data_IF_752469272292
#
_entry.id   IF_752469272292
#
_cell.length_a   1.000
_cell.length_b   1.000
_cell.length_c   1.000
_cell.angle_alpha   90.00
_cell.angle_beta   90.00
_cell.angle_gamma   90.00
#
_symmetry.space_group_name_H-M   'P 1'
#
loop_
_entity.id
_entity.type
_entity.pdbx_description
1 polymer ?
#
# COMPACT_ATOMS: atom_id res chain seq x y z
N UNK A 1 -67.67 56.20 -9.33
CA UNK A 1 -67.04 57.11 -10.44
C UNK A 1 -66.04 58.43 -9.83
N UNK A 2 -64.80 58.45 -10.48
CA UNK A 2 -64.21 59.89 -10.07
C UNK A 2 -63.17 59.75 -8.83
N UNK A 3 -61.86 60.08 -8.74
CA UNK A 3 -61.03 61.06 -9.11
C UNK A 3 -59.81 60.37 -8.60
N UNK A 4 -58.78 60.95 -9.30
CA UNK A 4 -56.94 61.19 -9.00
C UNK A 4 -57.31 61.88 -7.80
N UNK A 5 -56.19 61.58 -6.84
CA UNK A 5 -55.60 62.41 -6.28
C UNK A 5 -54.20 62.30 -6.08
N UNK A 6 -53.06 62.73 -6.29
CA UNK A 6 -51.67 63.47 -5.93
C UNK A 6 -51.58 63.03 -4.55
N UNK A 7 -50.49 62.34 -4.28
CA UNK A 7 -49.59 62.88 -3.63
C UNK A 7 -47.74 62.68 -3.46
N UNK A 8 -47.11 64.20 -4.12
CA UNK A 8 -45.84 64.10 -3.86
C UNK A 8 -45.51 64.34 -2.17
N UNK A 9 -44.46 64.34 -1.55
CA UNK A 9 -43.80 64.79 -0.48
C UNK A 9 -42.80 63.49 0.11
N UNK A 10 -41.70 63.31 -0.15
CA UNK A 10 -40.50 63.94 0.00
C UNK A 10 -39.08 63.30 -0.06
N UNK A 11 -38.25 63.96 -0.56
CA UNK A 11 -36.94 63.97 -0.88
C UNK A 11 -36.08 63.78 0.06
N UNK A 12 -35.55 62.73 0.26
CA UNK A 12 -34.39 62.19 1.28
C UNK A 12 -33.02 61.39 0.19
N UNK A 13 -31.94 62.02 -0.43
CA UNK A 13 -31.02 61.16 -0.93
C UNK A 13 -30.90 60.17 0.03
N UNK A 14 -31.26 58.65 -0.26
CA UNK A 14 -31.02 57.18 -0.10
C UNK A 14 -29.45 57.25 -0.66
N UNK A 15 -28.29 57.10 -0.25
CA UNK A 15 -27.78 56.45 -0.46
C UNK A 15 -27.80 55.37 -1.47
N UNK A 16 -26.85 55.27 -2.54
CA UNK A 16 -26.93 53.70 -3.04
C UNK A 16 -27.04 52.43 -2.08
N UNK A 17 -27.66 51.80 -2.09
CA UNK A 17 -27.57 50.50 -1.67
C UNK A 17 -26.61 49.55 -1.87
N UNK A 18 -26.29 49.10 -1.16
CA UNK A 18 -25.11 47.68 -1.68
C UNK A 18 -25.31 46.76 -2.80
N UNK A 19 -25.13 46.80 -3.82
CA UNK A 19 -25.58 45.97 -4.72
C UNK A 19 -25.20 44.47 -4.25
N UNK A 20 -26.17 43.34 -3.58
CA UNK A 20 -26.04 42.03 -3.66
C UNK A 20 -25.71 41.89 -4.70
N UNK A 21 -24.19 41.42 -4.73
CA UNK A 21 -23.63 40.53 -6.00
C UNK A 21 -24.29 39.49 -5.86
N UNK A 22 -25.20 38.75 -6.54
CA UNK A 22 -25.43 37.36 -6.62
C UNK A 22 -24.36 36.43 -6.03
N UNK A 23 -23.52 35.80 -5.26
CA UNK A 23 -22.90 34.58 -5.38
C UNK A 23 -22.26 34.22 -6.62
N UNK A 24 -21.62 34.73 -7.35
CA UNK A 24 -21.13 33.90 -8.65
C UNK A 24 -21.22 32.23 -8.27
N UNK A 25 -22.30 31.30 -8.77
CA UNK A 25 -22.02 30.11 -8.45
C UNK A 25 -20.94 29.92 -9.74
N UNK A 26 -19.23 29.88 -9.29
CA UNK A 26 -18.48 28.92 -10.44
C UNK A 26 -18.65 27.84 -9.92
N UNK A 27 -19.52 27.34 -11.73
CA UNK A 27 -19.92 26.07 -11.89
C UNK A 27 -18.27 25.35 -12.12
N UNK A 28 -18.27 24.77 -11.13
CA UNK A 28 -16.55 23.75 -11.12
C UNK A 28 -17.44 22.71 -12.28
N UNK A 29 -16.60 22.26 -12.99
CA UNK A 29 -16.55 21.02 -14.08
C UNK A 29 -16.25 19.92 -13.39
N UNK A 30 -16.93 19.05 -13.03
CA UNK A 30 -16.40 17.83 -12.13
C UNK A 30 -16.23 16.83 -12.92
N UNK A 31 -15.25 15.76 -13.83
CA UNK A 31 -14.58 14.95 -14.23
C UNK A 31 -14.79 13.74 -13.84
N UNK A 32 -15.70 13.06 -13.89
CA UNK A 32 -15.92 11.68 -13.80
C UNK A 32 -15.61 10.63 -14.86
N UNK A 33 -14.29 9.74 -14.22
CA UNK A 33 -13.89 8.68 -14.57
C UNK A 33 -14.33 6.99 -14.76
N UNK A 34 -14.00 7.04 -15.66
CA UNK A 34 -14.06 5.29 -16.39
C UNK A 34 -13.30 4.27 -15.88
N UNK A 35 -13.76 3.72 -15.01
CA UNK A 35 -12.88 2.06 -15.19
C UNK A 35 -12.41 1.39 -16.16
N UNK A 36 -11.17 1.26 -16.33
CA UNK A 36 -11.25 0.22 -17.22
C UNK A 36 -11.12 -1.58 -16.66
N UNK A 37 -12.51 -2.12 -17.05
CA UNK A 37 -12.65 -3.03 -16.44
C UNK A 37 -11.16 -4.38 -16.73
N UNK A 38 -11.44 -4.31 -17.85
CA UNK A 38 -9.74 -5.37 -18.55
C UNK A 38 -8.98 -5.29 -17.95
N UNK A 39 -8.67 -3.89 -17.77
CA UNK A 39 -7.09 -3.26 -16.93
C UNK A 39 -7.79 -3.99 -15.71
N UNK A 40 -8.26 -3.70 -15.08
CA UNK A 40 -8.45 -4.45 -13.65
C UNK A 40 -8.12 -5.52 -13.18
N UNK A 41 -8.98 -6.35 -14.09
CA UNK A 41 -9.10 -7.96 -14.02
C UNK A 41 -7.92 -8.15 -14.40
N UNK A 42 -7.03 -7.76 -15.27
CA UNK A 42 -5.75 -8.53 -15.56
C UNK A 42 -4.77 -7.87 -14.59
N UNK A 43 -4.79 -7.25 -14.30
CA UNK A 43 -3.74 -6.73 -12.74
C UNK A 43 -4.43 -7.56 -11.73
N UNK A 44 -5.80 -8.04 -11.14
CA UNK A 44 -6.01 -9.19 -10.33
C UNK A 44 -5.39 -9.87 -10.52
N UNK A 45 -6.02 -10.68 -11.73
CA UNK A 45 -5.37 -12.02 -12.09
C UNK A 45 -3.66 -12.03 -12.53
N UNK A 46 -2.99 -11.29 -12.46
CA UNK A 46 -1.77 -11.43 -12.25
C UNK A 46 -0.62 -11.54 -11.07
N UNK A 47 0.22 -12.15 -11.38
CA UNK A 47 0.45 -12.97 -9.71
C UNK A 47 0.81 -11.86 -8.53
N UNK A 48 0.71 -12.42 -7.51
CA UNK A 48 1.24 -11.79 -6.06
C UNK A 48 2.55 -11.65 -6.01
N UNK A 49 2.48 -10.21 -5.93
CA UNK A 49 4.33 -9.25 -5.61
C UNK A 49 4.20 -10.09 -3.91
N UNK A 50 6.02 -10.97 -4.67
CA UNK A 50 6.08 -11.29 -2.88
C UNK A 50 7.30 -9.84 -2.17
N UNK A 51 6.71 -9.77 -1.00
CA UNK A 51 7.27 -8.90 0.07
C UNK A 51 6.55 -8.75 0.81
N UNK A 52 7.22 -7.75 1.93
CA UNK A 52 6.84 -7.67 2.95
C UNK A 52 5.68 -7.61 3.91
N UNK A 53 4.83 -6.59 3.07
CA UNK A 53 2.88 -6.79 3.32
C UNK A 53 2.42 -6.72 1.54
N UNK A 54 2.46 -7.85 1.12
CA UNK A 54 1.39 -7.96 -0.18
C UNK A 54 0.27 -7.50 -0.12
N UNK A 55 -0.24 -6.71 -1.49
CA UNK A 55 -1.81 -6.54 -1.24
C UNK A 55 -1.90 -5.29 -2.06
N UNK A 56 -3.11 -4.69 -1.96
CA UNK A 56 -3.64 -3.60 -3.12
C UNK A 56 -3.54 -2.31 -2.35
N UNK A 57 -3.15 -1.47 -3.92
CA UNK A 57 -3.34 0.01 -3.36
C UNK A 57 -4.39 0.37 -4.47
N UNK A 58 -5.40 0.98 -4.35
CA UNK A 58 -7.05 1.48 -5.10
C UNK A 58 -6.78 3.17 -4.83
N UNK A 59 -6.96 3.53 -6.00
CA UNK A 59 -7.70 4.88 -6.41
C UNK A 59 -9.34 4.64 -6.45
N UNK A 60 -9.86 5.46 -5.78
CA UNK A 60 -11.36 5.54 -5.61
C UNK A 60 -11.76 6.79 -6.13
N UNK A 61 -12.73 7.03 -7.04
CA UNK A 61 -13.38 8.61 -7.15
C UNK A 61 -14.91 8.42 -6.87
N UNK A 62 -15.14 9.71 -5.83
CA UNK A 62 -15.98 10.15 -5.56
C UNK A 62 -16.93 10.99 -6.24
N UNK A 63 -18.25 10.95 -6.45
CA UNK A 63 -18.78 11.78 -7.60
C UNK A 63 -19.61 13.52 -7.10
N UNK A 64 -19.37 13.38 -5.73
CA UNK A 64 -20.11 14.83 -5.22
C UNK A 64 -18.72 15.77 -5.93
N UNK A 65 -17.54 15.28 -5.23
CA UNK A 65 -16.20 16.62 -5.79
C UNK A 65 -15.20 16.47 -6.91
N UNK A 66 -15.14 14.68 -7.17
CA UNK A 66 -14.89 14.21 -8.17
C UNK A 66 -13.17 13.56 -7.34
N UNK A 67 -13.29 13.77 -6.32
CA UNK A 67 -11.69 13.57 -5.36
C UNK A 67 -11.46 12.27 -5.25
N UNK A 68 -10.56 12.11 -5.40
CA UNK A 68 -9.68 10.47 -5.62
C UNK A 68 -9.46 10.45 -3.71
N UNK A 69 -9.83 9.04 -3.41
CA UNK A 69 -9.24 8.40 -2.49
C UNK A 69 -8.18 7.21 -2.80
N UNK A 70 -7.22 7.48 -2.20
CA UNK A 70 -5.84 6.64 -2.40
C UNK A 70 -6.06 5.99 -0.89
N UNK A 71 -6.39 4.77 -1.08
CA UNK A 71 -6.09 3.79 -0.09
C UNK A 71 -5.62 2.19 -0.22
N UNK A 72 -5.40 1.56 0.75
CA UNK A 72 -4.58 0.06 0.71
C UNK A 72 -6.16 -0.97 1.58
N UNK A 73 -5.49 -1.92 0.69
CA UNK A 73 -5.71 -3.15 0.91
C UNK A 73 -5.33 -4.45 0.74
N UNK A 74 -5.48 -5.72 1.72
CA UNK A 74 -5.16 -6.59 1.61
C UNK A 74 -6.15 -8.23 0.76
N UNK A 75 -7.35 -7.38 0.76
CA UNK A 75 -8.63 -8.43 -0.05
C UNK A 75 -9.30 -7.04 -0.54
N UNK A 76 -8.72 -7.27 -1.78
CA UNK A 76 -9.96 -6.13 -3.17
C UNK A 76 -11.33 -6.38 -3.22
N UNK A 77 -11.83 -7.74 -2.88
CA UNK A 77 -13.02 -7.80 -2.86
C UNK A 77 -14.17 -8.03 -1.62
N UNK A 78 -13.35 -7.88 -0.30
CA UNK A 78 -14.30 -7.76 0.92
C UNK A 78 -14.05 -5.89 0.69
N UNK A 79 -13.00 -5.13 0.48
CA UNK A 79 -12.97 -3.72 0.02
C UNK A 79 -14.27 -3.62 -0.61
N UNK A 80 -14.14 -3.99 -1.91
CA UNK A 80 -15.57 -3.37 -2.71
C UNK A 80 -16.20 -3.77 -2.57
N UNK A 81 -16.68 -4.76 -1.64
CA UNK A 81 -17.97 -4.70 -1.10
C UNK A 81 -18.33 -3.73 -0.33
N UNK A 82 -17.42 -3.11 0.83
CA UNK A 82 -17.39 -2.00 1.99
C UNK A 82 -18.16 -0.59 0.87
N UNK A 83 -17.40 -0.37 -0.26
CA UNK A 83 -17.55 0.57 -1.52
C UNK A 83 -19.13 0.51 -2.19
N UNK A 84 -19.55 -1.02 -2.42
CA UNK A 84 -20.47 -0.36 -3.22
C UNK A 84 -22.36 -0.50 -1.97
N UNK A 85 -21.77 -1.23 -0.84
CA UNK A 85 -23.09 -1.64 0.80
C UNK A 85 -23.13 -0.48 1.35
N UNK A 86 -22.40 0.29 1.88
CA UNK A 86 -22.09 1.12 2.98
C UNK A 86 -21.85 2.39 2.99
N UNK A 87 -21.60 3.39 1.91
CA UNK A 87 -21.31 4.84 1.41
C UNK A 87 -23.18 5.36 1.21
N UNK A 88 -22.94 6.36 1.29
CA UNK A 88 -24.12 7.13 1.05
C UNK A 88 -24.17 8.15 -0.21
N UNK A 89 -22.97 7.84 -0.79
CA UNK A 89 -22.78 7.92 -2.07
C UNK A 89 -21.80 7.35 -3.17
N UNK A 90 -22.47 7.49 -4.06
CA UNK A 90 -21.56 7.07 -5.37
C UNK A 90 -20.32 6.92 -5.54
N UNK A 91 -18.91 5.68 -5.25
CA UNK A 91 -17.87 5.76 -4.99
C UNK A 91 -17.16 5.33 -6.23
N UNK A 92 -16.50 5.01 -7.23
CA UNK A 92 -15.65 4.12 -8.38
C UNK A 92 -14.34 3.64 -8.65
N UNK A 93 -14.09 2.65 -8.48
CA UNK A 93 -13.03 1.98 -8.22
C UNK A 93 -12.48 1.93 -9.70
N UNK A 94 -11.60 3.36 -9.89
CA UNK A 94 -11.09 3.70 -11.19
C UNK A 94 -9.59 2.98 -11.46
N UNK A 95 -8.81 2.73 -10.22
CA UNK A 95 -7.57 1.72 -10.94
C UNK A 95 -6.79 1.17 -9.80
N UNK A 96 -6.16 0.32 -9.68
CA UNK A 96 -5.48 -0.93 -8.66
C UNK A 96 -4.18 -0.76 -8.88
N UNK A 97 -2.77 -0.95 -7.70
CA UNK A 97 -1.56 -1.17 -8.01
C UNK A 97 -1.09 -2.38 -6.96
N UNK A 98 -1.06 -3.52 -8.12
CA UNK A 98 -0.56 -5.07 -6.71
C UNK A 98 0.46 -4.49 -6.28
N UNK A 99 0.93 -4.64 -4.44
CA UNK A 99 2.38 -4.57 -4.67
C UNK A 99 2.50 -5.07 -3.36
N UNK A 100 3.81 -5.57 -3.27
CA UNK A 100 4.44 -5.93 -2.41
C UNK A 100 4.94 -5.42 -1.03
N UNK A 101 4.57 -4.28 -1.20
CA UNK A 101 4.58 -3.50 0.26
C UNK A 101 3.30 -2.62 0.36
N UNK A 102 2.16 -2.71 0.34
CA UNK A 102 1.01 -1.47 0.29
C UNK A 102 1.32 -0.77 1.08
N UNK A 103 1.45 -1.25 2.35
CA UNK A 103 1.30 -0.08 3.32
C UNK A 103 2.50 0.98 2.96
N UNK A 104 3.75 0.66 2.36
CA UNK A 104 4.78 1.74 2.34
C UNK A 104 4.16 2.33 0.64
N UNK A 105 3.63 1.59 -0.43
CA UNK A 105 3.43 2.07 -1.30
C UNK A 105 2.36 3.04 -1.70
N UNK A 106 1.42 3.04 -0.59
CA UNK A 106 0.21 3.96 -0.31
C UNK A 106 1.25 5.42 0.04
N UNK A 107 1.67 5.24 1.41
CA UNK A 107 2.25 6.32 1.87
C UNK A 107 3.12 7.35 0.73
N UNK A 108 4.44 6.61 0.23
CA UNK A 108 4.90 7.37 -0.96
C UNK A 108 3.76 8.12 -1.95
N UNK A 109 2.68 7.04 -2.26
CA UNK A 109 2.03 8.13 -3.45
C UNK A 109 1.05 8.99 -2.39
N UNK A 110 1.03 8.93 -1.51
CA UNK A 110 0.65 10.20 -0.60
C UNK A 110 1.33 11.53 -0.89
N UNK A 111 2.73 11.26 -0.30
CA UNK A 111 3.66 12.01 -0.37
C UNK A 111 4.06 12.66 -1.58
N UNK A 112 3.86 11.58 -2.91
CA UNK A 112 3.90 12.41 -4.53
C UNK A 112 2.60 13.51 -4.49
N UNK A 113 1.60 13.12 -4.39
CA UNK A 113 0.73 13.79 -4.46
C UNK A 113 0.55 14.72 -3.27
N UNK A 114 1.04 15.46 -2.38
CA UNK A 114 1.14 15.84 -1.58
C UNK A 114 0.45 17.28 -1.78
N UNK A 115 0.67 17.43 -3.03
CA UNK A 115 0.24 19.30 -3.42
C UNK A 115 -1.28 19.19 -3.31
N UNK A 116 -1.44 17.94 -4.23
CA UNK A 116 -2.85 17.45 -4.44
C UNK A 116 -3.73 17.50 -3.35
N UNK A 117 -3.66 17.09 -1.65
CA UNK A 117 -3.95 16.64 -0.75
C UNK A 117 -4.48 17.60 -0.26
N UNK A 118 -6.16 16.97 -0.95
CA UNK A 118 -7.14 17.59 0.71
C UNK A 118 -7.35 17.23 1.73
N UNK A 119 -8.32 16.56 2.37
CA UNK A 119 -8.48 15.82 3.44
C UNK A 119 -8.48 14.67 3.98
N UNK A 120 -7.37 13.95 4.45
CA UNK A 120 -6.99 12.68 5.06
C UNK A 120 -6.54 11.98 3.45
N UNK A 121 -7.48 11.06 3.17
CA UNK A 121 -6.62 9.95 1.98
C UNK A 121 -7.33 11.02 0.59
N UNK A 122 -7.90 11.79 0.85
CA UNK A 122 -8.60 12.49 -0.66
C UNK A 122 -7.26 13.43 -1.28
N UNK A 123 -7.54 13.67 -2.54
CA UNK A 123 -6.40 14.37 -3.22
C UNK A 123 -7.65 14.75 -4.41
N UNK A 124 -6.90 15.97 -5.03
CA UNK A 124 -7.56 16.47 -6.70
C UNK A 124 -6.66 16.19 -7.45
N UNK A 125 -6.90 14.51 -7.79
CA UNK A 125 -5.75 14.29 -9.26
C UNK A 125 -6.95 14.59 -10.36
N UNK A 126 -6.18 15.19 -11.38
CA UNK A 126 -6.84 15.31 -13.05
C UNK A 126 -6.45 14.30 -13.65
N UNK A 127 -6.34 14.59 -15.20
CA UNK A 127 -6.24 13.51 -16.49
C UNK A 127 -5.12 12.74 -16.16
N UNK A 128 -4.25 14.17 -16.09
CA UNK A 128 -2.34 13.62 -16.39
C UNK A 128 -1.78 13.00 -15.25
N UNK A 129 -2.80 13.41 -13.92
CA UNK A 129 -2.53 12.20 -12.91
C UNK A 129 -2.63 10.96 -13.27
N UNK A 130 -4.05 10.81 -13.72
CA UNK A 130 -4.50 9.10 -13.95
C UNK A 130 -3.75 8.64 -14.82
N UNK A 131 -3.44 9.45 -16.25
CA UNK A 131 -2.67 8.73 -17.09
C UNK A 131 -1.28 8.10 -17.08
N UNK A 132 -0.67 9.41 -15.82
CA UNK A 132 0.46 9.01 -15.30
C UNK A 132 0.50 7.63 -14.45
N UNK A 133 -0.43 7.22 -13.75
CA UNK A 133 -0.91 6.26 -12.61
C UNK A 133 -1.31 4.90 -13.65
N UNK A 134 -1.91 5.14 -14.66
CA UNK A 134 -2.20 4.01 -15.55
C UNK A 134 -1.07 3.42 -16.28
N UNK A 135 -0.35 4.67 -16.63
CA UNK A 135 0.91 4.06 -17.50
C UNK A 135 2.08 3.50 -16.63
N UNK A 136 2.06 3.36 -15.63
CA UNK A 136 2.71 2.08 -14.30
C UNK A 136 4.43 3.21 -14.86
N UNK A 137 4.29 4.65 -14.64
CA UNK A 137 6.14 4.99 -15.01
C UNK A 137 6.45 5.83 -13.96
N UNK A 138 6.26 5.07 -12.60
CA UNK A 138 6.73 5.57 -11.03
C UNK A 138 7.75 6.12 -10.72
N UNK A 139 8.12 6.90 -10.30
CA UNK A 139 9.44 7.08 -9.16
C UNK A 139 10.06 5.72 -9.00
N UNK A 140 11.41 5.78 -8.72
CA UNK A 140 12.42 5.15 -8.31
C UNK A 140 11.91 4.80 -7.07
N UNK A 141 11.17 5.92 -5.89
CA UNK A 141 11.10 5.02 -4.79
C UNK A 141 9.26 4.47 -4.24
N UNK A 142 8.48 4.85 -5.73
CA UNK A 142 7.62 4.09 -5.93
C UNK A 142 7.87 2.60 -6.18
N UNK A 143 8.46 2.46 -7.22
CA UNK A 143 8.45 0.97 -8.06
C UNK A 143 9.50 0.14 -6.94
N UNK A 144 10.32 1.06 -5.76
CA UNK A 144 10.96 0.03 -4.77
C UNK A 144 9.70 -0.56 -3.77
N UNK A 145 8.62 -0.28 -3.78
CA UNK A 145 7.55 -0.51 -2.91
C UNK A 145 6.55 -1.39 -3.26
N UNK A 146 6.26 -1.10 -4.65
CA UNK A 146 5.43 -2.09 -5.40
C UNK A 146 6.19 -3.58 -6.13
N UNK A 147 7.49 -3.74 -6.20
CA UNK A 147 8.09 -4.43 -6.79
C UNK A 147 9.20 -4.62 -5.26
N UNK A 148 9.16 -4.54 -4.41
CA UNK A 148 10.38 -4.83 -3.88
C UNK A 148 11.66 -5.65 -4.11
N UNK A 149 12.22 -5.27 -5.03
CA UNK A 149 13.55 -6.16 -5.19
C UNK A 149 13.82 -6.92 -4.41
N UNK A 150 14.02 -8.17 -4.27
CA UNK A 150 15.05 -8.76 -3.30
C UNK A 150 15.96 -7.92 -3.07
N UNK A 151 16.05 -8.15 -1.48
CA UNK A 151 16.31 -6.67 -0.56
C UNK A 151 17.93 -6.68 -1.80
N UNK A 152 18.05 -5.55 -2.48
CA UNK A 152 19.15 -4.46 -2.13
C UNK A 152 19.22 -4.26 -1.07
N UNK A 153 20.08 -4.75 0.00
CA UNK A 153 21.19 -4.21 1.37
C UNK A 153 21.66 -3.52 0.89
N UNK A 154 21.98 -2.03 0.57
CA UNK A 154 22.44 -0.84 -0.05
C UNK A 154 23.97 -0.86 0.82
N UNK A 155 24.86 -0.92 0.09
CA UNK A 155 25.89 -1.50 0.58
C UNK A 155 26.50 -0.11 1.70
N UNK A 156 26.92 -0.43 3.05
CA UNK A 156 28.19 0.19 2.94
C UNK A 156 28.91 -1.33 3.70
N UNK A 157 29.85 -2.21 2.99
CA UNK A 157 30.73 -1.92 2.10
C UNK A 157 31.25 -3.49 1.46
N UNK A 158 31.58 -3.40 0.59
CA UNK A 158 32.42 -4.74 -0.47
C UNK A 158 32.38 -5.77 -0.22
N UNK A 159 32.35 -6.29 -1.47
CA UNK A 159 32.82 -8.23 -1.56
C UNK A 159 32.09 -9.38 -1.66
N UNK A 160 31.71 -9.70 -2.89
CA UNK A 160 31.21 -11.40 -3.58
C UNK A 160 31.14 -12.46 -2.12
N UNK A 161 30.15 -12.90 -2.73
CA UNK A 161 29.56 -14.22 -2.32
C UNK A 161 28.68 -14.84 -0.96
N UNK A 162 28.17 -15.67 -1.45
CA UNK A 162 27.15 -16.65 -0.17
C UNK A 162 26.75 -15.82 0.98
N UNK A 163 25.66 -14.75 1.31
CA UNK A 163 25.23 -14.65 2.31
C UNK A 163 24.26 -15.69 3.09
N UNK A 164 24.41 -17.09 2.76
CA UNK A 164 23.56 -18.30 3.61
C UNK A 164 24.67 -18.64 4.34
N UNK A 165 26.19 -18.43 4.50
CA UNK A 165 27.14 -19.15 4.78
C UNK A 165 27.83 -18.14 6.28
N UNK A 166 27.00 -17.17 6.36
CA UNK A 166 27.45 -16.79 7.38
C UNK A 166 26.99 -16.91 8.85
N UNK A 167 27.78 -16.91 9.76
CA UNK A 167 27.87 -16.84 11.28
C UNK A 167 26.71 -16.03 11.81
N UNK A 168 26.12 -17.25 13.14
CA UNK A 168 25.03 -16.35 13.65
C UNK A 168 25.91 -15.63 14.58
N UNK A 169 24.63 -14.60 14.70
CA UNK A 169 24.73 -13.43 16.12
C UNK A 169 24.16 -14.02 17.22
N UNK A 170 24.96 -13.37 18.49
CA UNK A 170 24.75 -13.59 19.71
C UNK A 170 23.43 -14.67 19.75
N UNK A 171 22.14 -13.44 19.70
CA UNK A 171 21.01 -13.85 20.13
C UNK A 171 20.35 -14.72 18.64
N UNK A 172 20.95 -14.78 17.64
CA UNK A 172 20.63 -15.98 16.67
C UNK A 172 21.01 -17.50 17.54
N UNK A 173 22.02 -17.38 17.70
CA UNK A 173 22.35 -18.65 18.64
C UNK A 173 21.93 -19.53 19.96
N UNK A 174 21.52 -18.21 20.92
CA UNK A 174 20.80 -17.84 21.56
C UNK A 174 19.01 -18.59 21.28
N UNK A 175 18.46 -18.15 20.29
CA UNK A 175 17.39 -18.75 19.57
C UNK A 175 17.84 -20.19 19.20
N UNK A 176 18.71 -20.74 18.41
CA UNK A 176 18.80 -21.90 17.71
C UNK A 176 19.13 -22.88 18.63
N UNK A 177 19.39 -22.73 20.01
CA UNK A 177 19.72 -23.24 21.43
C UNK A 177 18.39 -23.67 21.52
N UNK A 178 17.13 -22.89 21.87
CA UNK A 178 15.86 -22.53 22.50
C UNK A 178 15.10 -24.22 20.89
N UNK A 179 15.53 -24.13 20.02
CA UNK A 179 14.95 -24.86 19.13
C UNK A 179 15.66 -26.31 19.05
N UNK A 180 16.46 -26.32 19.25
CA UNK A 180 17.95 -27.88 19.36
C UNK A 180 16.91 -28.50 20.48
N UNK A 181 16.72 -27.77 22.05
CA UNK A 181 16.62 -27.92 22.98
C UNK A 181 15.16 -28.91 22.68
N UNK A 182 13.97 -28.78 21.92
CA UNK A 182 13.44 -29.35 21.60
C UNK A 182 13.11 -29.94 20.81
N UNK A 183 14.65 -30.37 19.98
CA UNK A 183 14.32 -31.83 19.10
C UNK A 183 15.22 -32.87 20.21
N UNK A 184 16.03 -32.38 21.20
CA UNK A 184 16.71 -33.12 21.95
C UNK A 184 16.42 -34.61 21.90
N UNK A 185 15.22 -35.06 21.76
CA UNK A 185 15.38 -36.42 22.23
C UNK A 185 15.20 -37.26 20.89
N UNK A 186 15.14 -36.54 19.97
CA UNK A 186 15.62 -37.37 18.48
C UNK A 186 16.50 -36.89 17.55
N UNK A 187 17.08 -35.57 18.15
CA UNK A 187 18.38 -35.07 17.44
C UNK A 187 19.66 -34.98 18.28
N UNK A 188 20.91 -34.91 18.10
CA UNK A 188 21.42 -34.44 18.77
C UNK A 188 22.82 -33.23 17.77
N UNK A 189 22.98 -32.06 18.34
CA UNK A 189 24.07 -31.25 17.37
C UNK A 189 25.28 -31.84 17.31
N UNK A 190 25.65 -32.10 16.38
CA UNK A 190 27.03 -32.32 15.84
C UNK A 190 27.87 -31.50 15.17
N UNK A 191 27.81 -30.21 15.55
CA UNK A 191 28.91 -29.45 15.22
C UNK A 191 28.87 -28.58 16.29
N UNK A 192 30.08 -27.65 16.60
CA UNK A 192 29.96 -26.82 17.56
C UNK A 192 28.81 -25.37 17.35
N UNK A 193 28.07 -25.41 18.42
CA UNK A 193 27.19 -24.15 18.30
C UNK A 193 27.43 -22.53 17.61
N UNK A 194 28.82 -22.59 17.87
CA UNK A 194 29.44 -21.10 17.08
C UNK A 194 29.60 -21.15 15.72
N UNK A 195 29.86 -22.26 15.19
CA UNK A 195 29.79 -22.69 13.37
C UNK A 195 28.40 -22.63 13.15
N UNK A 196 27.36 -22.38 13.92
CA UNK A 196 26.09 -22.29 12.95
C UNK A 196 25.86 -21.47 11.68
N UNK A 197 25.64 -21.58 10.72
CA UNK A 197 25.34 -20.58 9.82
C UNK A 197 24.08 -20.31 9.43
N UNK A 198 23.33 -18.78 9.18
CA UNK A 198 22.16 -18.75 9.17
C UNK A 198 21.16 -19.48 7.99
N UNK A 199 21.46 -20.32 6.89
CA UNK A 199 21.15 -21.49 6.63
C UNK A 199 20.68 -22.44 7.67
N UNK A 200 21.48 -22.89 8.74
CA UNK A 200 20.99 -24.30 9.59
C UNK A 200 19.79 -23.42 10.72
N UNK A 201 19.93 -22.19 10.72
CA UNK A 201 19.00 -21.79 11.97
C UNK A 201 17.64 -21.60 11.04
N UNK A 202 17.73 -21.23 9.64
CA UNK A 202 16.40 -20.66 8.73
C UNK A 202 16.01 -22.29 8.83
N UNK A 203 16.78 -23.77 8.26
CA UNK A 203 16.35 -24.48 8.75
C UNK A 203 16.02 -25.68 9.93
N UNK A 204 16.43 -25.18 11.26
CA UNK A 204 16.13 -25.51 11.93
C UNK A 204 14.24 -24.91 11.97
N UNK A 205 14.32 -23.22 12.22
CA UNK A 205 13.09 -22.83 12.11
C UNK A 205 12.02 -23.30 11.29
N UNK A 206 12.72 -23.71 10.26
CA UNK A 206 11.76 -24.25 8.81
C UNK A 206 10.99 -25.81 9.26
N UNK A 207 11.19 -25.88 10.30
CA UNK A 207 10.52 -27.61 11.26
C UNK A 207 9.92 -27.14 12.13
N UNK A 208 9.84 -26.32 13.07
CA UNK A 208 9.44 -25.67 13.99
C UNK A 208 8.07 -24.71 13.35
N UNK A 209 7.93 -24.17 12.42
CA UNK A 209 7.30 -23.20 11.44
C UNK A 209 6.39 -23.94 10.72
N UNK A 210 6.90 -25.06 9.95
CA UNK A 210 5.88 -25.43 8.70
C UNK A 210 5.89 -27.20 8.76
N UNK A 211 6.36 -27.45 9.97
CA UNK A 211 6.37 -29.13 10.26
C UNK A 211 6.79 -29.82 8.97
N UNK A 212 8.26 -29.27 8.28
CA UNK A 212 8.41 -29.63 7.35
C UNK A 212 9.83 -30.23 7.27
N UNK A 213 9.71 -31.56 7.37
CA UNK A 213 11.02 -32.90 8.33
C UNK A 213 11.73 -32.73 7.27
N UNK A 214 11.63 -32.25 6.07
CA UNK A 214 12.79 -32.24 4.88
C UNK A 214 14.23 -31.23 5.19
N UNK A 215 13.35 -30.38 6.17
CA UNK A 215 14.47 -29.61 6.61
C UNK A 215 15.89 -29.81 7.42
N UNK A 216 15.25 -31.31 8.37
CA UNK A 216 15.81 -31.84 9.39
C UNK A 216 17.05 -32.92 8.95
N UNK A 217 16.25 -33.61 7.92
CA UNK A 217 17.05 -34.57 7.02
C UNK A 217 18.28 -33.83 6.43
N UNK A 218 17.71 -32.58 5.49
CA UNK A 218 19.24 -31.61 5.17
C UNK A 218 19.66 -31.74 6.16
N UNK A 219 19.74 -30.97 7.66
CA UNK A 219 20.27 -30.66 8.19
C UNK A 219 21.55 -32.04 8.84
N UNK A 220 21.02 -33.15 9.09
CA UNK A 220 21.54 -34.24 9.14
C UNK A 220 22.69 -35.12 7.79
N UNK A 221 21.96 -34.65 6.83
CA UNK A 221 22.78 -34.76 5.75
C UNK A 221 24.05 -33.93 5.44
N UNK A 222 24.20 -32.65 5.72
CA UNK A 222 25.33 -31.60 5.90
C UNK A 222 25.93 -31.51 7.34
N UNK A 223 25.46 -32.86 7.76
CA UNK A 223 26.41 -33.38 9.38
C UNK A 223 25.97 -32.19 10.56
N UNK A 224 25.18 -31.05 10.50
CA UNK A 224 24.83 -30.09 11.52
C UNK A 224 23.87 -30.91 12.68
N UNK A 225 22.70 -31.65 12.20
CA UNK A 225 22.32 -32.99 13.23
C UNK A 225 22.83 -33.92 12.89
N UNK A 226 22.66 -34.92 14.04
CA UNK A 226 22.70 -36.48 13.97
C UNK A 226 21.77 -37.10 14.64
N UNK A 227 20.37 -38.16 14.24
CA UNK A 227 19.40 -38.81 14.89
C UNK A 227 20.23 -39.76 15.75
N UNK A 228 19.55 -39.79 16.86
CA UNK A 228 19.66 -40.71 18.05
C UNK A 228 19.31 -42.47 18.04
#
# INVERSE_FOLDING_TARGET
MVKNMFNKIFSSKTAPEPLIIPPVVQQHKIYLFESNQYELEKIIESPDFQGKAPGYVYFVQEYMNGSFKIGKTKNLEKRMNIFGVKLPFENKLIFIIKSGNHHQTEAVLHKHFSAKRLEGEWFALNKEDLAWIKAGKYTEEINQTILPLEEKKTAIKTEDENKEDKLLTPKQVEFAKTLLTKLENEYELATDLATLTQKDLNRLSGYFRFKNKGTLTNLVAVGVLKEK
#
